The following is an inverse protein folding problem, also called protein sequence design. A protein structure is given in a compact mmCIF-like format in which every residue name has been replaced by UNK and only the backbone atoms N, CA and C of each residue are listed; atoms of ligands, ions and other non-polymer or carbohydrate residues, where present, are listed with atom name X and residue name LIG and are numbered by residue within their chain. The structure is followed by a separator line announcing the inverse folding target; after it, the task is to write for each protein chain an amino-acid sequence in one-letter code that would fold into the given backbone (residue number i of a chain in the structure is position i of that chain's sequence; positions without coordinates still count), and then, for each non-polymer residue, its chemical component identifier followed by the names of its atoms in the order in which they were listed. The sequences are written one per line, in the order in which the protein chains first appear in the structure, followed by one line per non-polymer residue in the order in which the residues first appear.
data_IF_060553537059
#
_entry.id   IF_060553537059
#
_cell.length_a   1.000
_cell.length_b   1.000
_cell.length_c   1.000
_cell.angle_alpha   90.00
_cell.angle_beta   90.00
_cell.angle_gamma   90.00
#
_symmetry.space_group_name_H-M   'P 1'
#
loop_
_entity.id
_entity.type
_entity.pdbx_description
1 polymer ?
#
# COMPACT_ATOMS: atom_id res chain seq x y z
N UNK A 1 -24.32 90.78 9.37
CA UNK A 1 -24.05 91.29 8.75
C UNK A 1 -22.97 90.09 7.87
N UNK A 2 -23.08 89.65 6.63
CA UNK A 2 -22.66 89.19 5.85
C UNK A 2 -22.15 87.56 5.98
N UNK A 3 -22.09 86.50 5.32
CA UNK A 3 -21.63 85.18 5.05
C UNK A 3 -20.62 85.83 3.38
N UNK A 4 -20.21 85.12 2.74
CA UNK A 4 -20.53 83.69 2.49
C UNK A 4 -18.75 83.10 2.29
N UNK A 5 -18.56 81.75 2.25
CA UNK A 5 -18.52 81.08 0.87
C UNK A 5 -17.68 80.03 1.58
N UNK A 6 -17.56 78.88 0.71
CA UNK A 6 -17.46 77.54 -0.36
C UNK A 6 -16.21 77.41 0.32
N UNK A 7 -16.48 75.89 -0.14
CA UNK A 7 -16.37 74.60 -0.86
C UNK A 7 -14.78 74.25 -1.24
N UNK A 8 -14.40 73.38 -0.95
CA UNK A 8 -14.16 72.68 -2.09
C UNK A 8 -13.73 71.33 -1.50
N UNK A 9 -14.09 69.98 -1.56
CA UNK A 9 -13.90 68.46 -1.23
C UNK A 9 -12.38 68.37 -2.43
N UNK A 10 -12.18 67.30 -1.68
CA UNK A 10 -10.78 66.74 -2.65
C UNK A 10 -10.78 65.58 -1.95
N UNK A 11 -12.03 64.14 -3.14
CA UNK A 11 -12.23 63.33 -2.98
C UNK A 11 -10.68 62.75 -2.53
N UNK A 12 -10.97 61.62 -0.96
CA UNK A 12 -10.00 60.38 -1.07
C UNK A 12 -10.60 59.06 -2.02
N UNK A 13 -10.07 59.26 -2.98
CA UNK A 13 -9.78 57.74 -3.75
C UNK A 13 -9.57 56.16 -3.02
N UNK A 14 -10.43 56.04 -2.32
CA UNK A 14 -9.99 54.66 -1.80
C UNK A 14 -9.41 53.65 -2.43
N UNK A 15 -8.09 53.69 -2.85
CA UNK A 15 -7.37 52.34 -3.46
C UNK A 15 -8.34 50.91 -2.60
N UNK A 16 -9.19 50.50 -3.07
CA UNK A 16 -9.86 49.05 -2.83
C UNK A 16 -9.43 48.21 -3.76
N UNK A 17 -8.26 48.21 -4.81
CA UNK A 17 -8.19 46.99 -5.79
C UNK A 17 -7.24 46.16 -5.84
N UNK A 18 -6.49 46.41 -4.20
CA UNK A 18 -5.04 45.35 -4.66
C UNK A 18 -5.57 43.98 -4.57
N UNK A 19 -6.50 43.69 -3.39
CA UNK A 19 -7.13 42.42 -2.66
C UNK A 19 -8.20 41.31 -3.28
N UNK A 20 -8.92 42.00 -4.58
CA UNK A 20 -9.92 41.16 -5.19
C UNK A 20 -8.76 40.59 -6.67
N UNK A 21 -7.64 41.16 -7.18
CA UNK A 21 -7.13 40.01 -8.18
C UNK A 21 -6.37 38.71 -7.37
N UNK A 22 -5.24 39.05 -6.60
CA UNK A 22 -4.72 37.93 -5.46
C UNK A 22 -6.08 36.75 -5.41
N UNK A 23 -7.00 36.70 -4.97
CA UNK A 23 -8.21 35.67 -4.78
C UNK A 23 -8.64 35.58 -5.89
N UNK A 24 -8.81 36.21 -6.86
CA UNK A 24 -9.23 35.25 -8.17
C UNK A 24 -8.07 34.67 -9.11
N UNK A 25 -6.59 35.14 -8.45
CA UNK A 25 -5.72 34.39 -9.04
C UNK A 25 -5.20 32.79 -8.35
N UNK A 26 -5.74 33.07 -7.40
CA UNK A 26 -5.79 31.93 -6.45
C UNK A 26 -7.04 30.61 -6.50
N UNK A 27 -8.12 31.57 -6.64
CA UNK A 27 -9.29 30.60 -7.52
C UNK A 27 -9.13 29.86 -8.72
N UNK A 28 -8.58 30.99 -9.90
CA UNK A 28 -8.16 30.48 -10.73
C UNK A 28 -7.17 29.24 -10.81
N UNK A 29 -5.74 29.63 -10.13
CA UNK A 29 -5.29 28.67 -9.96
C UNK A 29 -5.88 27.02 -9.60
N UNK A 30 -6.18 27.54 -8.16
CA UNK A 30 -7.61 26.31 -7.66
C UNK A 30 -8.45 25.53 -8.55
N UNK A 31 -9.28 26.30 -9.58
CA UNK A 31 -9.80 26.04 -10.81
C UNK A 31 -9.29 25.09 -11.72
N UNK A 32 -8.22 25.62 -12.24
CA UNK A 32 -7.14 24.90 -13.05
C UNK A 32 -6.56 23.25 -12.84
N UNK A 33 -6.48 23.33 -11.70
CA UNK A 33 -6.07 22.16 -10.87
C UNK A 33 -7.33 20.92 -10.97
N UNK A 34 -8.66 21.72 -11.68
CA UNK A 34 -9.52 20.59 -11.91
C UNK A 34 -9.23 19.82 -13.07
N UNK A 35 -8.41 18.90 -12.63
CA UNK A 35 -8.34 17.46 -13.03
C UNK A 35 -8.93 16.97 -14.41
N UNK A 36 -8.67 17.05 -15.16
CA UNK A 36 -8.80 15.80 -16.05
C UNK A 36 -9.34 14.77 -15.71
N UNK A 37 -11.24 14.46 -16.12
CA UNK A 37 -11.81 13.27 -15.42
C UNK A 37 -10.33 12.09 -15.69
N UNK A 38 -10.32 11.39 -14.91
CA UNK A 38 -9.73 10.10 -14.38
C UNK A 38 -7.84 10.55 -14.02
N UNK A 39 -7.61 12.10 -14.01
CA UNK A 39 -6.03 11.88 -13.89
C UNK A 39 -5.93 12.76 -12.20
N UNK A 40 -6.21 12.17 -11.01
CA UNK A 40 -5.96 12.52 -10.10
C UNK A 40 -4.42 13.31 -9.57
N UNK A 41 -3.50 14.05 -9.41
CA UNK A 41 -2.20 14.60 -9.34
C UNK A 41 -1.93 14.09 -8.48
N UNK A 42 -0.69 12.78 -8.24
CA UNK A 42 0.10 11.76 -7.81
C UNK A 42 0.16 12.31 -6.35
N UNK A 43 0.68 13.82 -6.32
CA UNK A 43 0.89 14.15 -4.91
C UNK A 43 -0.24 14.19 -4.45
N UNK A 44 -1.26 13.96 -4.70
CA UNK A 44 -2.59 14.36 -3.47
C UNK A 44 -3.52 13.03 -3.67
N UNK A 45 -3.37 12.00 -4.41
CA UNK A 45 -4.32 11.11 -4.28
C UNK A 45 -3.38 9.50 -3.82
N UNK A 46 -3.68 8.67 -2.83
CA UNK A 46 -2.93 7.21 -2.71
C UNK A 46 -3.65 6.70 -3.79
N UNK A 47 -2.22 6.21 -4.73
CA UNK A 47 -2.47 5.49 -6.22
C UNK A 47 -1.66 4.03 -5.55
N UNK A 48 -2.65 2.85 -6.13
CA UNK A 48 -2.28 1.69 -5.57
C UNK A 48 -0.76 1.23 -6.98
N UNK A 49 0.11 0.69 -6.01
CA UNK A 49 1.26 0.26 -6.89
C UNK A 49 1.49 -1.11 -7.46
N UNK A 50 0.81 -1.36 -6.52
CA UNK A 50 1.08 -3.62 -6.73
C UNK A 50 -0.05 -4.16 -5.38
N UNK A 51 -0.70 -5.15 -6.03
CA UNK A 51 -1.52 -5.84 -4.88
C UNK A 51 -1.12 -7.17 -5.02
N UNK A 52 -0.78 -7.77 -3.70
CA UNK A 52 -0.73 -9.23 -4.20
C UNK A 52 -1.42 -10.39 -2.96
N UNK A 53 -2.18 -11.14 -2.95
CA UNK A 53 -2.62 -11.92 -2.78
C UNK A 53 -1.86 -13.20 -1.56
N UNK A 54 -2.05 -13.73 -0.05
CA UNK A 54 -1.35 -14.52 0.43
C UNK A 54 -1.59 -15.99 -0.06
N UNK A 55 -0.66 -16.52 -0.24
CA UNK A 55 -0.80 -18.20 -0.56
C UNK A 55 -1.34 -19.01 0.53
N UNK A 56 -1.46 -20.24 0.20
CA UNK A 56 -2.22 -20.77 1.41
C UNK A 56 -1.24 -21.14 2.19
N UNK A 57 0.45 -21.08 2.22
CA UNK A 57 1.17 -21.22 3.39
C UNK A 57 1.22 -20.11 4.16
N UNK A 58 0.24 -19.25 3.89
CA UNK A 58 0.01 -17.84 5.00
C UNK A 58 -0.57 -18.42 6.02
N UNK A 59 -1.24 -19.86 6.19
CA UNK A 59 -2.08 -20.51 7.45
C UNK A 59 -1.15 -21.87 7.49
N UNK A 60 -0.84 -21.92 9.35
CA UNK A 60 -0.04 -22.93 9.44
C UNK A 60 -0.40 -24.46 9.17
N UNK A 61 -1.35 -24.77 8.81
CA UNK A 61 -2.04 -25.88 8.04
C UNK A 61 -1.49 -25.78 6.53
N UNK A 62 -1.26 -24.75 6.06
CA UNK A 62 -0.55 -24.54 4.53
C UNK A 62 0.76 -24.69 4.76
N UNK A 63 1.26 -24.71 5.55
CA UNK A 63 2.99 -24.72 6.44
C UNK A 63 2.83 -26.45 6.30
N UNK A 64 1.77 -27.29 7.23
CA UNK A 64 2.21 -28.32 7.21
C UNK A 64 2.10 -29.07 6.34
N UNK A 65 0.74 -29.09 5.18
CA UNK A 65 1.01 -29.61 4.26
C UNK A 65 2.30 -29.39 3.31
N UNK A 66 2.91 -28.17 3.23
CA UNK A 66 3.83 -27.96 2.57
C UNK A 66 5.45 -28.96 3.20
N UNK A 67 5.32 -28.88 4.45
CA UNK A 67 6.50 -30.01 4.99
C UNK A 67 6.30 -31.51 4.54
N UNK A 68 5.27 -32.01 4.26
CA UNK A 68 4.53 -33.45 4.27
C UNK A 68 4.77 -33.42 2.41
N UNK A 69 4.64 -32.81 1.59
CA UNK A 69 4.66 -32.66 0.16
C UNK A 69 6.90 -32.63 -0.13
N UNK A 70 7.02 -31.84 0.80
CA UNK A 70 8.87 -31.66 1.20
C UNK A 70 9.53 -33.64 0.84
N UNK A 71 8.87 -34.21 1.62
CA UNK A 71 9.09 -35.82 1.88
C UNK A 71 9.40 -36.74 0.75
N UNK A 72 11.14 -36.38 0.27
CA UNK A 72 11.23 -37.22 -0.87
C UNK A 72 11.14 -38.90 -0.97
N UNK A 73 11.41 -39.40 0.49
CA UNK A 73 11.47 -40.64 1.13
C UNK A 73 10.18 -41.42 -0.14
N UNK A 74 10.69 -42.27 -0.94
CA UNK A 74 10.18 -43.32 -1.42
C UNK A 74 10.57 -43.80 -2.70
N UNK A 75 10.11 -45.37 -3.21
CA UNK A 75 10.90 -45.96 -4.49
C UNK A 75 10.35 -45.08 -5.73
N UNK A 76 10.93 -45.21 -6.67
CA UNK A 76 10.77 -44.24 -8.04
C UNK A 76 10.06 -43.14 -8.54
N UNK A 77 8.88 -43.24 -9.36
CA UNK A 77 7.56 -42.27 -9.16
C UNK A 77 6.58 -42.18 -8.23
N UNK A 78 6.57 -43.31 -7.02
CA UNK A 78 6.10 -43.10 -5.82
C UNK A 78 6.59 -42.71 -4.73
N UNK A 79 6.87 -41.62 -4.40
CA UNK A 79 7.42 -40.90 -3.35
C UNK A 79 6.38 -40.56 -2.27
N UNK A 80 6.76 -40.91 -0.82
CA UNK A 80 5.53 -40.39 0.10
C UNK A 80 5.08 -39.23 -0.26
N UNK A 81 5.84 -38.34 -0.33
CA UNK A 81 5.07 -37.03 -0.65
C UNK A 81 4.36 -36.65 -1.63
N UNK A 82 4.31 -37.76 -2.44
CA UNK A 82 3.33 -37.45 -3.61
C UNK A 82 1.84 -38.47 -3.39
N UNK A 83 2.02 -39.26 -2.73
CA UNK A 83 0.79 -40.02 -2.46
C UNK A 83 0.36 -39.19 -1.00
N UNK A 84 0.89 -38.38 -0.22
CA UNK A 84 0.35 -37.31 0.28
C UNK A 84 -0.43 -36.66 0.08
N UNK A 85 0.23 -35.96 -1.24
CA UNK A 85 -0.23 -34.79 -1.75
C UNK A 85 -1.52 -35.27 -2.59
N UNK A 86 -1.50 -36.72 -3.47
CA UNK A 86 -3.07 -37.24 -3.83
C UNK A 86 -3.94 -37.79 -2.26
N UNK A 87 -3.69 -37.81 -1.33
CA UNK A 87 -4.69 -38.14 -0.09
C UNK A 87 -5.05 -36.75 0.38
N UNK A 88 -4.12 -35.78 0.00
CA UNK A 88 -4.31 -34.30 0.83
C UNK A 88 -4.94 -33.54 0.04
N UNK A 89 -5.40 -34.10 -1.27
CA UNK A 89 -5.79 -32.79 -2.05
C UNK A 89 -7.27 -32.75 -1.78
N UNK A 90 -8.52 -33.07 -1.21
CA UNK A 90 -9.51 -32.65 -0.75
C UNK A 90 -9.20 -31.97 0.17
N UNK A 91 -8.70 -31.95 1.12
CA UNK A 91 -7.77 -30.92 2.44
C UNK A 91 -7.81 -29.69 1.71
N UNK A 92 -6.28 -29.65 1.06
CA UNK A 92 -6.18 -28.60 0.32
C UNK A 92 -6.67 -27.95 -0.72
N UNK A 93 -7.26 -28.19 -1.01
CA UNK A 93 -9.05 -27.62 -1.74
C UNK A 93 -9.53 -27.10 -1.49
N UNK A 94 -10.23 -27.58 0.16
CA UNK A 94 -10.77 -27.00 0.87
C UNK A 94 -9.78 -25.78 1.41
N UNK A 95 -9.17 -26.35 1.85
CA UNK A 95 -8.91 -24.83 2.62
C UNK A 95 -7.68 -23.43 1.74
N UNK A 96 -7.93 -23.78 0.34
CA UNK A 96 -7.62 -22.51 -0.87
C UNK A 96 -9.33 -22.56 -0.75
N UNK A 97 -10.11 -22.98 -1.02
CA UNK A 97 -11.54 -22.72 -0.93
C UNK A 97 -12.31 -21.75 0.46
N UNK A 98 -11.41 -21.98 1.43
CA UNK A 98 -11.99 -21.20 2.59
C UNK A 98 -10.93 -19.60 2.55
N UNK A 99 -9.49 -19.95 2.09
CA UNK A 99 -8.90 -18.71 1.70
C UNK A 99 -9.61 -17.51 0.64
N UNK A 100 -10.77 -18.35 -0.08
CA UNK A 100 -11.61 -17.64 -1.22
C UNK A 100 -12.98 -17.09 -0.66
N UNK A 101 -13.18 -17.38 0.36
CA UNK A 101 -14.31 -16.64 0.92
C UNK A 101 -14.88 -15.49 1.35
N UNK A 102 -15.79 -14.61 1.08
CA UNK A 102 -15.59 -13.29 1.45
C UNK A 102 -15.02 -12.39 2.27
N UNK A 103 -15.30 -13.12 3.32
CA UNK A 103 -14.86 -12.43 4.67
C UNK A 103 -13.49 -12.90 4.94
N UNK A 104 -12.88 -13.90 4.87
CA UNK A 104 -11.42 -14.45 4.41
C UNK A 104 -10.63 -14.13 3.76
N UNK A 105 -11.01 -13.44 2.74
CA UNK A 105 -9.81 -12.66 1.43
C UNK A 105 -9.14 -11.79 1.86
N UNK A 106 -7.91 -12.09 2.37
CA UNK A 106 -6.98 -11.00 2.03
C UNK A 106 -6.04 -10.61 1.43
N UNK A 107 -5.67 -9.80 1.19
CA UNK A 107 -4.62 -8.58 0.22
C UNK A 107 -3.46 -7.85 0.80
N UNK A 108 -2.40 -7.73 0.40
CA UNK A 108 -1.80 -6.90 0.40
C UNK A 108 -1.13 -5.88 -0.70
N UNK A 109 -1.30 -4.77 -0.19
CA UNK A 109 -1.88 -3.78 -1.06
C UNK A 109 -0.49 -2.46 -0.87
N UNK A 110 0.21 -1.98 -2.26
CA UNK A 110 1.12 -1.44 -2.12
C UNK A 110 0.81 -0.06 -2.53
N UNK A 111 0.88 0.89 -1.64
CA UNK A 111 0.53 2.33 -2.71
C UNK A 111 1.61 3.38 -2.33
N UNK A 112 1.83 4.52 -3.27
CA UNK A 112 2.44 5.72 -3.02
C UNK A 112 2.77 6.14 -1.81
N UNK A 113 2.22 5.60 -0.37
CA UNK A 113 2.33 6.05 0.94
C UNK A 113 2.57 5.17 1.59
N UNK A 114 1.90 3.87 1.66
CA UNK A 114 1.88 3.22 2.98
C UNK A 114 1.93 1.35 1.71
N UNK A 115 2.10 0.82 3.00
CA UNK A 115 2.00 -1.33 2.70
C UNK A 115 0.61 -1.58 3.64
N UNK A 116 -0.37 -1.83 2.74
CA UNK A 116 -1.87 -2.14 3.86
C UNK A 116 -1.91 -3.40 3.43
N UNK A 117 -2.22 -3.89 4.36
CA UNK A 117 -3.04 -5.59 4.58
C UNK A 117 -4.64 -5.17 4.68
N UNK A 118 -5.29 -5.69 3.89
CA UNK A 118 -6.66 -5.44 3.68
C UNK A 118 -7.30 -6.55 3.27
N UNK A 119 -8.98 -6.71 4.50
CA UNK A 119 -9.60 -8.32 4.40
C UNK A 119 -10.96 -7.77 3.89
N UNK A 120 -11.51 -8.88 3.26
CA UNK A 120 -13.04 -8.84 2.87
C UNK A 120 -13.12 -8.15 1.33
N UNK A 121 -14.37 -8.44 0.97
CA UNK A 121 -14.91 -8.01 -0.39
C UNK A 121 -14.72 -6.66 -0.39
N UNK A 122 -15.74 -5.66 0.72
CA UNK A 122 -15.08 -4.63 1.19
C UNK A 122 -14.29 -4.24 2.20
N UNK A 123 -13.36 -3.50 1.39
CA UNK A 123 -11.34 -3.42 1.65
C UNK A 123 -11.89 -2.94 3.49
N UNK A 124 -11.69 -3.68 4.31
CA UNK A 124 -11.02 -3.13 5.83
C UNK A 124 -9.62 -3.42 5.97
N UNK A 125 -8.92 -2.40 6.22
CA UNK A 125 -7.67 -2.55 7.09
C UNK A 125 -7.97 -2.83 8.14
N UNK A 126 -6.98 -3.86 8.17
CA UNK A 126 -6.39 -4.42 9.41
C UNK A 126 -5.11 -3.55 10.30
N UNK A 127 -3.99 -3.71 9.06
CA UNK A 127 -2.76 -3.44 9.78
C UNK A 127 -2.05 -2.30 8.47
N UNK A 128 -1.00 -1.04 8.66
CA UNK A 128 -0.64 -0.61 7.60
C UNK A 128 0.76 -0.52 8.41
N UNK A 129 1.58 0.19 7.47
CA UNK A 129 2.74 0.91 7.15
C UNK A 129 3.32 1.79 6.52
N UNK A 130 3.54 2.87 6.89
CA UNK A 130 3.57 4.12 5.70
C UNK A 130 5.68 3.92 5.19
N UNK A 131 5.51 4.11 4.23
CA UNK A 131 6.79 4.01 3.72
C UNK A 131 7.96 4.32 4.66
N UNK A 132 7.81 5.97 5.11
CA UNK A 132 8.54 6.31 5.70
C UNK A 132 8.93 5.69 7.20
N UNK A 133 8.57 4.56 7.88
CA UNK A 133 8.21 4.10 8.90
C UNK A 133 9.33 2.80 9.24
N UNK A 134 9.25 2.32 7.81
CA UNK A 134 10.81 1.36 7.58
C UNK A 134 11.90 1.64 7.69
N UNK A 135 13.30 0.95 7.47
CA UNK A 135 14.23 1.40 6.51
C UNK A 135 14.48 -0.13 6.18
N UNK A 136 14.45 -1.57 6.55
CA UNK A 136 14.40 -2.75 6.11
C UNK A 136 13.41 -3.22 5.94
N UNK A 137 13.61 -4.49 4.94
CA UNK A 137 12.61 -5.61 4.48
C UNK A 137 13.01 -6.63 4.17
N UNK A 138 12.97 -7.62 5.19
CA UNK A 138 13.51 -8.88 5.55
C UNK A 138 12.25 -9.95 4.72
N UNK A 139 12.85 -11.02 4.30
CA UNK A 139 12.11 -12.22 3.77
C UNK A 139 12.44 -13.62 4.32
N UNK A 140 11.58 -13.74 5.46
CA UNK A 140 11.69 -15.09 6.19
C UNK A 140 10.90 -16.32 5.54
N UNK A 141 11.94 -17.48 5.11
CA UNK A 141 11.00 -18.27 4.94
C UNK A 141 10.73 -19.62 5.50
N UNK A 142 9.44 -19.61 6.44
CA UNK A 142 9.60 -20.71 7.33
C UNK A 142 9.28 -22.29 6.63
N UNK A 143 9.11 -23.26 7.31
CA UNK A 143 9.41 -24.67 6.68
C UNK A 143 8.10 -24.73 6.72
N UNK A 144 8.33 -24.95 5.30
CA UNK A 144 6.84 -25.63 4.34
C UNK A 144 6.38 -24.29 3.62
N UNK A 145 7.03 -23.37 3.39
CA UNK A 145 6.68 -22.14 3.24
C UNK A 145 7.37 -22.57 1.23
N UNK A 146 8.28 -22.72 1.55
CA UNK A 146 9.47 -22.77 0.19
C UNK A 146 8.65 -23.40 -0.59
N UNK A 147 7.92 -25.32 -0.69
CA UNK A 147 6.81 -25.66 -1.52
C UNK A 147 6.09 -24.54 -2.26
N UNK A 148 6.03 -23.59 -1.59
CA UNK A 148 4.79 -22.75 -2.16
C UNK A 148 5.15 -21.49 -3.17
N UNK A 149 6.55 -21.68 -3.14
CA UNK A 149 7.26 -20.66 -3.38
C UNK A 149 7.03 -19.17 -2.76
N UNK A 150 6.70 -18.92 -1.34
CA UNK A 150 6.30 -18.38 -0.26
C UNK A 150 6.88 -18.47 0.60
N UNK A 151 6.87 -16.83 1.20
CA UNK A 151 7.55 -16.08 2.39
C UNK A 151 7.15 -15.20 3.10
N UNK A 152 7.44 -14.65 4.50
CA UNK A 152 6.89 -14.05 4.61
C UNK A 152 7.87 -12.81 5.14
N UNK A 153 7.16 -11.53 4.94
CA UNK A 153 8.08 -9.99 4.48
C UNK A 153 7.79 -9.16 5.78
N UNK A 154 8.91 -8.83 6.36
CA UNK A 154 9.10 -8.80 7.83
C UNK A 154 9.20 -7.02 7.40
N UNK A 155 8.92 -6.27 7.98
CA UNK A 155 9.19 -5.11 7.57
C UNK A 155 9.71 -4.49 9.04
N UNK A 156 10.88 -3.55 9.24
CA UNK A 156 11.39 -3.35 10.21
C UNK A 156 11.83 -1.93 10.37
N UNK A 157 12.21 -0.98 11.44
CA UNK A 157 13.04 0.28 11.57
C UNK A 157 13.93 -0.13 12.70
N UNK A 158 14.75 -0.45 12.11
CA UNK A 158 15.90 -0.73 12.91
C UNK A 158 15.82 -1.82 13.18
N UNK A 159 16.04 -2.37 14.91
CA UNK A 159 15.37 -3.76 15.67
C UNK A 159 14.01 -3.67 15.76
N UNK A 160 13.21 -3.06 15.22
CA UNK A 160 11.39 -3.26 15.90
C UNK A 160 11.05 -3.53 14.36
N UNK A 161 10.44 -4.76 14.50
CA UNK A 161 9.31 -5.15 13.27
C UNK A 161 7.86 -4.36 13.53
N UNK A 162 7.78 -3.62 12.45
CA UNK A 162 6.25 -2.70 12.16
C UNK A 162 5.64 -3.52 11.88
N UNK A 163 5.84 -4.28 10.95
CA UNK A 163 4.60 -4.97 10.13
C UNK A 163 5.36 -6.30 9.39
N UNK A 164 4.24 -7.44 9.57
CA UNK A 164 4.55 -8.98 8.81
C UNK A 164 3.43 -8.77 7.92
N UNK A 165 4.00 -9.25 6.82
CA UNK A 165 3.22 -9.74 5.65
C UNK A 165 3.27 -10.87 5.11
N UNK A 166 2.17 -12.73 5.83
CA UNK A 166 2.68 -13.62 5.80
C UNK A 166 2.31 -14.36 4.83
N UNK A 167 3.24 -15.41 3.98
CA UNK A 167 2.57 -16.19 3.32
C UNK A 167 2.77 -15.33 1.74
N UNK A 168 3.70 -14.53 1.76
CA UNK A 168 3.60 -13.32 0.35
C UNK A 168 4.20 -14.23 -0.90
N UNK A 169 3.61 -14.62 -1.99
CA UNK A 169 4.06 -15.00 -3.27
C UNK A 169 5.11 -14.43 -3.92
N UNK A 170 6.33 -15.20 -4.02
CA UNK A 170 7.25 -14.65 -5.06
C UNK A 170 8.07 -13.53 -4.14
N UNK A 171 8.05 -13.71 -2.60
CA UNK A 171 8.14 -12.45 -1.55
C UNK A 171 9.32 -11.55 -2.30
N UNK A 172 10.43 -11.85 -2.63
CA UNK A 172 11.72 -11.57 -3.27
C UNK A 172 10.97 -10.13 -4.26
N UNK A 173 10.46 -10.62 -5.14
CA UNK A 173 9.71 -9.14 -6.29
C UNK A 173 9.29 -8.25 -5.73
N UNK A 174 8.11 -8.63 -4.72
CA UNK A 174 7.01 -7.41 -3.88
C UNK A 174 8.52 -6.92 -3.16
N UNK A 175 8.85 -7.32 -2.60
CA UNK A 175 10.19 -6.35 -1.63
C UNK A 175 11.10 -5.58 -1.99
N UNK A 176 11.21 -6.07 -3.74
CA UNK A 176 12.23 -5.04 -4.60
C UNK A 176 10.86 -3.85 -4.81
N UNK A 177 10.20 -4.46 -5.41
CA UNK A 177 8.65 -3.06 -5.82
C UNK A 177 8.45 -2.60 -4.00
N UNK A 178 8.61 -3.08 -2.94
CA UNK A 178 8.39 -2.18 -1.96
C UNK A 178 9.27 -1.12 -1.38
N UNK A 179 10.55 -1.71 -1.94
CA UNK A 179 12.26 -0.53 -1.70
C UNK A 179 12.06 0.43 -2.88
N UNK A 180 12.04 0.04 -4.26
CA UNK A 180 11.60 1.20 -5.08
C UNK A 180 11.13 2.27 -4.55
N UNK A 181 9.74 2.06 -4.33
CA UNK A 181 8.42 3.02 -4.39
C UNK A 181 8.85 3.62 -2.87
N UNK A 182 9.47 3.55 -2.13
CA UNK A 182 9.89 3.72 -0.50
C UNK A 182 11.10 5.08 -1.36
N UNK A 183 11.90 4.23 -1.94
CA UNK A 183 13.37 5.30 -2.01
C UNK A 183 12.53 6.42 -3.28
N UNK A 184 11.38 6.63 -4.04
CA UNK A 184 10.59 7.56 -4.87
C UNK A 184 10.31 8.26 -3.65
N UNK A 185 9.63 7.59 -2.66
CA UNK A 185 9.02 8.48 -1.84
C UNK A 185 9.46 9.51 -1.20
N UNK A 186 10.82 8.61 -0.38
CA UNK A 186 11.83 9.40 0.20
C UNK A 186 12.44 10.60 -0.51
N UNK A 187 12.79 10.31 -2.03
CA UNK A 187 13.16 10.65 -2.73
C UNK A 187 12.41 12.82 -3.10
N UNK A 188 10.85 12.14 -3.13
CA UNK A 188 10.26 13.17 -3.23
C UNK A 188 9.94 13.97 -1.79
N UNK A 189 10.12 13.31 -0.93
CA UNK A 189 9.85 14.03 0.12
C UNK A 189 10.69 14.86 0.72
N UNK A 190 12.23 14.72 0.19
CA UNK A 190 13.22 15.61 0.24
C UNK A 190 13.44 16.51 -0.34
N UNK A 191 12.78 16.72 -1.32
CA UNK A 191 12.40 17.93 -2.60
C UNK A 191 11.54 19.12 -2.36
N UNK A 192 10.08 18.41 -0.94
CA UNK A 192 9.25 19.03 -0.69
C UNK A 192 9.00 19.22 0.52
N UNK A 193 9.76 20.42 1.59
CA UNK A 193 9.84 20.35 2.47
C UNK A 193 8.29 20.80 3.08
N UNK A 194 7.74 19.65 3.60
CA UNK A 194 5.84 20.24 4.33
C UNK A 194 4.96 19.16 3.99
N UNK A 195 5.87 18.09 3.14
CA UNK A 195 4.59 16.81 2.22
C UNK A 195 4.90 15.60 3.21
N UNK A 196 4.96 15.88 4.40
CA UNK A 196 5.12 14.82 5.17
C UNK A 196 4.15 14.95 5.87
#
# INVERSE_FOLDING_TARGET
MRSPESALGLGGTSVSGQGGYHAAEEDAIMANTQTISGVVPPAVAEATVMTVWPSVAATGLGRALGRFYRIKSGFGPLTIGRLALLATVPLGLMLYLSMRMPWAIRRYRLTNRRVVIEQGVVPRILQYVDLGQFDAIDVVVAPGQEWYAAGDLVFRRGPIETLRLPGVSRPQSFRQTCLEVRQSYVSVAALVPGAA
#
